data_IF_193983651375
#
_entry.id   IF_193983651375
#
_cell.length_a   1.000
_cell.length_b   1.000
_cell.length_c   1.000
_cell.angle_alpha   90.00
_cell.angle_beta   90.00
_cell.angle_gamma   90.00
#
_symmetry.space_group_name_H-M   'P 1'
#
loop_
_entity.id
_entity.type
_entity.pdbx_description
1 polymer ?
#
# COMPACT_ATOMS: atom_id res chain seq x y z
N UNK A 1 -12.75 14.97 -3.36
CA UNK A 1 -11.32 14.05 -3.08
C UNK A 1 -10.90 15.35 -1.13
N UNK A 2 -11.51 16.08 -0.72
CA UNK A 2 -11.27 16.60 0.18
C UNK A 2 -12.23 15.71 1.55
N UNK A 3 -12.75 16.02 1.22
CA UNK A 3 -13.75 15.61 2.05
C UNK A 3 -14.12 13.73 2.61
N UNK A 4 -13.20 13.18 1.70
CA UNK A 4 -12.76 11.93 2.03
C UNK A 4 -11.37 11.43 2.37
N UNK A 5 -10.61 12.87 2.09
CA UNK A 5 -9.23 12.55 2.49
C UNK A 5 -8.93 12.27 3.82
N UNK A 6 -9.70 13.00 5.02
CA UNK A 6 -9.88 12.99 6.55
C UNK A 6 -9.92 11.87 6.89
N UNK A 7 -11.42 10.89 6.25
CA UNK A 7 -11.90 10.01 7.27
C UNK A 7 -11.19 8.41 6.60
N UNK A 8 -10.63 8.81 5.47
CA UNK A 8 -9.95 7.51 4.76
C UNK A 8 -8.04 7.10 5.47
N UNK A 9 -7.56 8.40 5.80
CA UNK A 9 -6.53 8.55 6.89
C UNK A 9 -6.68 8.24 7.81
N UNK A 10 -7.55 8.72 8.37
CA UNK A 10 -7.74 8.18 10.28
C UNK A 10 -8.33 6.42 9.77
N UNK A 11 -8.93 6.14 9.10
CA UNK A 11 -9.21 4.48 8.43
C UNK A 11 -7.75 4.12 8.82
N UNK A 12 -7.11 3.97 7.71
CA UNK A 12 -5.63 3.69 7.32
C UNK A 12 -4.77 3.91 8.45
N UNK A 13 -4.72 4.71 9.11
CA UNK A 13 -3.72 4.88 10.78
C UNK A 13 -4.22 4.15 11.62
N UNK A 14 -5.47 3.69 12.12
CA UNK A 14 -5.97 3.10 12.56
C UNK A 14 -6.21 1.15 12.33
N UNK A 15 -5.79 1.52 11.01
CA UNK A 15 -5.73 -0.27 10.91
C UNK A 15 -4.38 -0.87 10.83
N UNK A 16 -3.18 0.19 10.80
CA UNK A 16 -1.47 0.58 11.13
C UNK A 16 -1.57 0.36 12.03
N UNK A 17 -1.96 0.87 13.21
CA UNK A 17 -1.94 0.88 14.75
C UNK A 17 -2.32 -0.78 15.03
N UNK A 18 -3.58 -1.17 14.40
CA UNK A 18 -4.05 -2.49 14.99
C UNK A 18 -3.40 -3.35 14.14
N UNK A 19 -2.59 -3.22 13.21
CA UNK A 19 -1.65 -5.00 12.70
C UNK A 19 -1.14 -5.55 13.31
N UNK A 20 -0.15 -4.92 14.35
CA UNK A 20 0.68 -5.71 15.31
C UNK A 20 0.15 -6.96 16.11
N UNK A 21 -1.30 -6.07 16.37
CA UNK A 21 -2.06 -7.00 17.41
C UNK A 21 -3.24 -7.94 16.74
N UNK A 22 -3.44 -7.26 15.35
CA UNK A 22 -4.13 -8.98 14.81
C UNK A 22 -3.26 -9.97 14.63
N UNK A 23 -1.99 -9.27 14.07
CA UNK A 23 -0.95 -10.19 13.77
C UNK A 23 -0.57 -11.21 14.72
N UNK A 24 -0.10 -10.62 16.06
CA UNK A 24 0.07 -11.43 17.09
C UNK A 24 -0.99 -12.32 17.48
N UNK A 25 -2.05 -12.07 17.41
CA UNK A 25 -3.35 -12.63 17.85
C UNK A 25 -3.88 -13.81 16.68
N UNK A 26 -2.80 -14.28 15.28
CA UNK A 26 -3.47 -14.53 14.66
C UNK A 26 -2.87 -16.18 15.19
N UNK A 27 -3.64 -17.40 14.54
CA UNK A 27 -3.70 -19.07 14.91
C UNK A 27 -2.34 -19.11 14.06
N UNK A 28 -1.04 -19.73 15.09
CA UNK A 28 -0.22 -20.67 14.03
C UNK A 28 -0.55 -21.77 12.98
N UNK A 29 0.56 -21.47 11.81
CA UNK A 29 0.37 -22.59 10.97
C UNK A 29 1.07 -23.92 11.69
N UNK A 30 0.44 -25.02 11.13
CA UNK A 30 1.10 -26.47 11.95
C UNK A 30 1.90 -26.63 11.45
N UNK A 31 2.72 -25.93 10.47
CA UNK A 31 4.16 -26.24 9.72
C UNK A 31 5.39 -25.32 10.13
N UNK A 32 4.88 -24.16 9.73
CA UNK A 32 5.96 -23.21 9.81
C UNK A 32 5.83 -22.43 11.08
N UNK A 33 4.50 -22.82 11.72
CA UNK A 33 4.41 -21.77 13.42
C UNK A 33 4.90 -20.41 13.44
N UNK A 34 5.24 -19.99 14.29
CA UNK A 34 5.73 -18.18 13.87
C UNK A 34 6.16 -17.32 12.70
N UNK A 35 6.91 -18.75 11.74
CA UNK A 35 7.56 -18.11 10.63
C UNK A 35 6.36 -17.30 9.57
N UNK A 36 5.52 -18.32 9.89
CA UNK A 36 4.16 -17.84 9.31
C UNK A 36 3.84 -16.41 8.86
N UNK A 37 3.88 -16.14 10.09
CA UNK A 37 2.96 -14.79 10.55
C UNK A 37 3.60 -13.88 9.98
N UNK A 38 4.83 -13.74 9.10
CA UNK A 38 5.32 -13.03 8.32
C UNK A 38 4.83 -12.28 7.01
N UNK A 39 3.95 -13.44 6.68
CA UNK A 39 3.36 -13.36 5.57
C UNK A 39 2.02 -12.41 5.66
N UNK A 40 1.47 -12.37 6.63
CA UNK A 40 0.38 -11.31 7.19
C UNK A 40 1.16 -9.73 7.19
N UNK A 41 2.56 -9.62 7.22
CA UNK A 41 2.97 -8.40 6.46
C UNK A 41 3.59 -8.36 5.32
N UNK A 42 4.25 -9.00 5.35
CA UNK A 42 4.94 -8.89 3.93
C UNK A 42 4.00 -9.05 2.55
N UNK A 43 3.45 -10.15 2.43
CA UNK A 43 2.02 -10.04 1.55
C UNK A 43 1.47 -9.00 1.10
N UNK A 44 0.51 -8.51 1.89
CA UNK A 44 0.42 -7.00 1.81
C UNK A 44 1.38 -5.91 1.39
N UNK A 45 2.61 -5.83 2.20
CA UNK A 45 3.43 -4.90 1.62
C UNK A 45 3.80 -5.11 0.05
N UNK A 46 4.32 -6.47 -0.44
CA UNK A 46 4.36 -6.46 -1.75
C UNK A 46 3.14 -6.14 -2.58
N UNK A 47 1.68 -6.49 -1.95
CA UNK A 47 0.57 -6.05 -2.92
C UNK A 47 0.57 -4.97 -3.44
N UNK A 48 1.04 -3.61 -2.31
CA UNK A 48 1.03 -2.15 -2.07
C UNK A 48 2.23 -1.80 -2.98
N UNK A 49 3.36 -2.45 -2.95
CA UNK A 49 4.33 -1.91 -3.69
C UNK A 49 3.84 -2.58 -5.27
N UNK A 50 3.04 -3.46 -5.92
CA UNK A 50 2.97 -3.71 -6.75
C UNK A 50 2.29 -2.67 -7.68
N UNK A 51 0.71 -2.27 -6.96
CA UNK A 51 -0.12 -1.93 -6.71
C UNK A 51 0.19 -0.58 -7.43
N UNK A 52 0.97 0.12 -6.73
CA UNK A 52 1.92 1.50 -6.67
C UNK A 52 2.88 1.42 -8.06
N UNK A 53 3.48 0.89 -8.32
CA UNK A 53 3.94 0.44 -9.41
C UNK A 53 3.36 0.56 -10.96
N UNK A 54 2.55 -0.74 -10.96
CA UNK A 54 1.08 -0.21 -12.15
C UNK A 54 0.38 0.71 -11.97
N UNK A 55 0.07 1.78 -10.59
CA UNK A 55 -0.48 2.80 -10.85
C UNK A 55 0.43 4.19 -11.42
N UNK A 56 1.46 4.11 -11.01
CA UNK A 56 2.95 4.97 -11.71
C UNK A 56 2.98 4.70 -12.37
N UNK A 57 2.90 3.58 -13.36
CA UNK A 57 3.87 3.13 -14.53
C UNK A 57 2.26 3.77 -16.01
N UNK A 58 0.84 3.50 -15.36
CA UNK A 58 -0.14 3.66 -16.29
C UNK A 58 -0.17 5.35 -16.32
N UNK A 59 -0.09 5.88 -15.07
CA UNK A 59 -0.18 6.99 -14.88
C UNK A 59 0.61 7.89 -15.56
N UNK A 60 1.97 7.74 -15.72
CA UNK A 60 3.01 8.27 -15.92
C UNK A 60 3.00 8.36 -17.79
N UNK A 61 2.23 6.86 -18.03
CA UNK A 61 2.01 7.10 -19.74
C UNK A 61 0.92 7.72 -19.78
N UNK A 62 0.01 7.75 -19.09
CA UNK A 62 -1.72 9.15 -19.76
C UNK A 62 -0.94 10.33 -19.10
N UNK A 63 0.02 10.61 -18.64
CA UNK A 63 0.65 11.88 -18.56
C UNK A 63 1.80 12.47 -19.85
N UNK A 64 2.61 11.62 -20.24
CA UNK A 64 3.18 11.65 -21.40
C UNK A 64 2.44 11.62 -22.90
N UNK A 65 1.61 10.88 -22.68
CA UNK A 65 0.80 11.23 -24.28
C UNK A 65 -0.36 12.14 -23.88
N UNK A 66 -0.74 12.75 -22.80
CA UNK A 66 -2.23 13.92 -22.83
C UNK A 66 -1.62 14.90 -22.15
N UNK A 67 -0.45 15.18 -21.64
CA UNK A 67 -0.26 16.08 -21.10
C UNK A 67 -0.80 16.73 -19.30
N UNK A 68 -1.55 15.26 -18.97
CA UNK A 68 -2.44 15.93 -17.66
C UNK A 68 -1.96 15.77 -16.63
N UNK A 69 -1.95 17.16 -16.00
CA UNK A 69 -1.14 17.55 -14.34
C UNK A 69 -1.93 16.70 -13.35
N UNK A 70 -3.03 15.89 -13.42
CA UNK A 70 -3.98 15.24 -12.94
C UNK A 70 -2.74 13.50 -12.95
N UNK A 71 -2.76 13.15 -13.93
CA UNK A 71 -2.21 12.11 -14.06
C UNK A 71 -0.28 12.41 -13.45
N UNK A 72 0.18 12.98 -13.52
CA UNK A 72 1.39 13.24 -12.87
C UNK A 72 1.36 13.74 -11.27
N UNK A 73 0.40 14.04 -10.78
CA UNK A 73 0.29 14.00 -9.12
C UNK A 73 -0.42 12.52 -8.67
N UNK A 74 -0.89 11.57 -9.77
CA UNK A 74 -1.48 9.99 -9.21
C UNK A 74 -0.42 9.72 -9.41
N UNK A 75 0.56 10.02 -10.31
CA UNK A 75 1.99 8.89 -10.46
C UNK A 75 3.23 9.50 -9.49
N UNK A 76 3.45 10.72 -9.24
CA UNK A 76 4.13 10.97 -7.82
C UNK A 76 3.42 10.30 -6.74
N UNK A 77 2.50 10.34 -5.90
CA UNK A 77 1.51 9.58 -4.92
C UNK A 77 1.50 8.09 -5.19
N UNK A 78 1.56 7.93 -5.99
CA UNK A 78 1.99 5.92 -6.09
C UNK A 78 3.27 5.84 -6.40
N UNK A 79 4.66 6.48 -6.57
CA UNK A 79 5.83 6.69 -6.50
C UNK A 79 6.06 6.56 -4.74
N UNK A 80 5.68 7.48 -4.86
CA UNK A 80 5.94 7.59 -2.49
C UNK A 80 5.50 6.35 -1.91
N UNK A 81 4.22 5.73 -2.72
CA UNK A 81 3.97 4.19 -1.48
C UNK A 81 4.89 3.29 -2.30
N UNK A 82 5.45 3.08 -3.58
CA UNK A 82 6.77 2.48 -3.44
C UNK A 82 7.50 2.44 -2.81
N UNK A 83 8.10 3.23 -2.83
CA UNK A 83 9.56 3.99 -1.53
C UNK A 83 9.47 3.64 -0.19
N UNK A 84 7.79 3.42 0.15
CA UNK A 84 7.67 3.62 1.46
C UNK A 84 7.75 1.99 2.01
N UNK A 85 7.02 1.35 0.67
CA UNK A 85 6.77 -0.41 0.91
C UNK A 85 7.84 -1.34 0.36
N UNK A 86 9.03 -0.75 -0.30
CA UNK A 86 9.50 -1.53 -1.23
C UNK A 86 11.32 -1.81 -0.99
N UNK A 87 11.50 -0.69 0.46
CA UNK A 87 12.70 -0.26 0.91
C UNK A 87 12.40 -1.36 2.32
#
# INVERSE_FOLDING_TARGET
MKALFVPLVVVAAAMFVYAPIAIANAPYESTMLLVQKVFYFHFPAWIAVTAGLVTCGVASAVYLFKGSARADRIGAASAELVVIFAL
#
